data_IF_127369047895
#
_entry.id   IF_127369047895
#
_cell.length_a   1.000
_cell.length_b   1.000
_cell.length_c   1.000
_cell.angle_alpha   90.00
_cell.angle_beta   90.00
_cell.angle_gamma   90.00
#
_symmetry.space_group_name_H-M   'P 1'
#
loop_
_entity.id
_entity.type
_entity.pdbx_description
1 polymer ?
#
# COMPACT_ATOMS: atom_id res chain seq x y z
N UNK A 1 -0.80 -6.96 4.52
CA UNK A 1 -0.04 -6.46 5.72
C UNK A 1 0.97 -7.41 6.29
N UNK A 2 2.33 -7.86 6.26
CA UNK A 2 3.35 -8.46 6.82
C UNK A 2 3.61 -8.33 8.21
N UNK A 3 3.53 -9.49 9.39
CA UNK A 3 3.74 -9.50 10.48
C UNK A 3 4.77 -10.35 10.80
N UNK A 4 5.80 -9.87 11.19
CA UNK A 4 6.94 -11.24 12.15
C UNK A 4 7.12 -10.83 13.74
N UNK A 5 7.30 -12.07 14.55
CA UNK A 5 7.81 -11.48 16.21
C UNK A 5 8.85 -10.95 16.13
N UNK A 6 9.48 -10.55 17.38
CA UNK A 6 10.48 -10.26 17.57
C UNK A 6 11.75 -10.68 16.94
N UNK A 7 12.39 -10.05 16.69
CA UNK A 7 14.01 -11.05 15.73
C UNK A 7 13.46 -11.88 14.57
N UNK A 8 12.08 -11.47 13.78
CA UNK A 8 11.80 -12.13 12.77
C UNK A 8 12.72 -11.49 11.27
N UNK A 9 12.86 -12.21 10.26
CA UNK A 9 13.00 -11.86 9.14
C UNK A 9 12.41 -10.40 8.47
N UNK A 10 13.25 -9.51 8.35
CA UNK A 10 12.59 -8.31 7.63
C UNK A 10 12.53 -8.28 6.40
N UNK A 11 13.66 -8.99 5.82
CA UNK A 11 13.70 -9.31 4.17
C UNK A 11 12.70 -10.34 3.88
N UNK A 12 12.24 -11.50 4.54
CA UNK A 12 11.09 -12.27 4.44
C UNK A 12 9.73 -11.35 4.39
N UNK A 13 9.32 -10.28 5.10
CA UNK A 13 8.70 -10.10 5.10
C UNK A 13 8.37 -9.42 4.11
N UNK A 14 8.96 -8.00 3.79
CA UNK A 14 9.45 -7.31 2.26
C UNK A 14 9.22 -8.13 1.20
N UNK A 15 9.83 -9.21 0.80
CA UNK A 15 9.52 -10.35 0.04
C UNK A 15 7.74 -10.83 -0.05
N UNK A 16 7.23 -11.01 0.57
CA UNK A 16 5.85 -11.39 0.35
C UNK A 16 4.83 -10.05 0.56
N UNK A 17 5.34 -9.10 1.18
CA UNK A 17 4.56 -7.73 1.20
C UNK A 17 4.92 -7.26 -0.56
N UNK A 18 5.88 -7.34 -1.12
CA UNK A 18 5.94 -7.06 -2.23
C UNK A 18 5.31 -7.99 -3.16
N UNK A 19 5.04 -9.31 -3.20
CA UNK A 19 4.28 -10.25 -4.11
C UNK A 19 2.84 -9.84 -3.76
N UNK A 20 1.96 -9.61 -2.82
CA UNK A 20 0.83 -8.54 -2.74
C UNK A 20 0.68 -7.53 -3.24
N UNK A 21 1.90 -6.69 -3.29
CA UNK A 21 1.42 -5.03 -3.87
C UNK A 21 1.72 -5.37 -5.73
N UNK A 22 2.70 -6.35 -5.95
CA UNK A 22 2.46 -6.92 -7.97
C UNK A 22 1.37 -6.98 -7.40
N UNK A 23 0.89 -8.04 -7.03
CA UNK A 23 -0.30 -8.93 -7.90
C UNK A 23 -1.60 -7.90 -7.64
N UNK A 24 -1.39 -7.02 -6.78
CA UNK A 24 -2.94 -6.28 -6.45
C UNK A 24 -2.21 -5.21 -7.35
N UNK A 25 -1.43 -4.33 -7.92
CA UNK A 25 -1.29 -3.42 -9.05
C UNK A 25 -1.42 -4.07 -10.32
N UNK A 26 -1.27 -5.30 -10.39
CA UNK A 26 -1.49 -6.01 -11.80
C UNK A 26 -3.10 -6.45 -11.91
N UNK A 27 -3.59 -6.38 -11.37
CA UNK A 27 -4.89 -6.75 -10.33
C UNK A 27 -6.11 -5.37 -10.97
N UNK A 28 -5.11 -4.33 -10.80
CA UNK A 28 -5.85 -3.04 -10.75
C UNK A 28 -5.68 -2.28 -12.36
N UNK A 29 -4.60 -2.49 -12.95
CA UNK A 29 -3.92 -2.69 -14.51
C UNK A 29 -5.03 -3.54 -15.28
N UNK A 30 -5.23 -4.64 -15.20
CA UNK A 30 -6.21 -5.54 -15.65
C UNK A 30 -7.62 -5.33 -15.49
N UNK A 31 -8.08 -4.69 -14.44
CA UNK A 31 -9.29 -3.87 -14.48
C UNK A 31 -9.50 -2.60 -15.15
N UNK A 32 -8.84 -1.99 -15.08
CA UNK A 32 -8.77 -0.47 -15.51
C UNK A 32 -7.81 -0.02 -16.55
N UNK A 33 -8.06 -0.96 -18.00
CA UNK A 33 -7.36 -1.01 -18.85
C UNK A 33 -7.05 0.11 -20.13
N UNK A 34 -8.14 1.33 -19.61
CA UNK A 34 -8.33 2.36 -20.27
C UNK A 34 -7.05 3.39 -19.24
N UNK A 35 -6.80 3.23 -18.48
CA UNK A 35 -5.81 3.86 -17.33
C UNK A 35 -4.30 3.62 -17.98
N UNK A 36 -3.97 4.33 -18.11
CA UNK A 36 -2.16 4.73 -18.15
C UNK A 36 -1.67 4.28 -16.64
N UNK A 37 -0.85 3.67 -16.90
CA UNK A 37 -0.02 2.95 -15.45
C UNK A 37 0.52 3.94 -14.45
N UNK A 38 0.76 5.20 -14.89
CA UNK A 38 1.00 6.33 -13.89
C UNK A 38 -0.45 7.27 -13.52
N UNK A 39 -1.48 6.40 -13.73
CA UNK A 39 -2.55 7.28 -13.06
C UNK A 39 -3.23 5.89 -12.29
N UNK A 40 -2.74 4.72 -12.09
CA UNK A 40 -3.04 4.01 -11.35
C UNK A 40 -2.78 4.06 -9.90
N UNK A 41 -3.33 4.62 -9.02
CA UNK A 41 -3.18 4.97 -7.46
C UNK A 41 -2.09 3.54 -7.02
N UNK A 42 -1.38 4.52 -5.87
CA UNK A 42 -0.26 3.16 -5.05
C UNK A 42 -0.92 2.19 -4.46
N UNK A 43 -0.80 1.26 -4.37
CA UNK A 43 -0.99 0.04 -3.66
C UNK A 43 0.24 0.49 -2.13
N UNK A 44 -0.54 0.52 -0.83
CA UNK A 44 0.07 0.72 0.63
C UNK A 44 -0.11 -0.69 1.67
N UNK A 45 0.83 -0.52 2.14
CA UNK A 45 1.05 -2.13 2.75
C UNK A 45 1.84 -2.06 4.42
N UNK A 46 2.10 -2.57 5.23
CA UNK A 46 2.91 -2.86 6.49
C UNK A 46 3.40 -3.99 6.72
N UNK A 47 4.88 -3.64 7.09
CA UNK A 47 5.80 -4.71 7.46
C UNK A 47 6.09 -4.58 9.33
N UNK A 48 5.70 -5.55 10.07
CA UNK A 48 5.66 -5.38 11.47
C UNK A 48 6.36 -6.12 12.16
N UNK A 49 7.36 -6.21 12.60
CA UNK A 49 8.25 -6.86 13.41
C UNK A 49 8.55 -6.75 14.72
N UNK A 50 7.69 -7.25 15.77
CA UNK A 50 7.78 -6.58 16.81
C UNK A 50 7.43 -5.70 16.61
N UNK A 51 7.74 -4.56 17.35
CA UNK A 51 6.72 -3.11 17.39
C UNK A 51 7.54 -2.14 16.72
N UNK A 52 8.53 -2.98 15.94
CA UNK A 52 8.69 -1.54 14.43
C UNK A 52 7.59 -2.03 13.97
N UNK A 53 7.21 -0.72 12.92
CA UNK A 53 6.24 -0.16 11.35
C UNK A 53 6.60 0.23 10.62
N UNK A 54 6.54 -0.49 9.45
CA UNK A 54 6.83 -0.06 8.54
C UNK A 54 6.21 0.38 7.26
N UNK A 55 5.93 1.64 6.88
CA UNK A 55 4.84 1.91 5.71
C UNK A 55 5.83 1.74 4.47
N UNK A 56 5.24 1.22 3.99
CA UNK A 56 5.56 0.51 1.95
C UNK A 56 4.39 1.27 1.25
N UNK A 57 4.98 1.62 0.16
CA UNK A 57 3.80 2.41 -1.08
C UNK A 57 4.75 1.82 -2.49
N UNK A 58 3.63 1.08 -2.95
CA UNK A 58 4.03 -0.10 -4.44
C UNK A 58 3.29 1.46 -5.36
N UNK A 59 3.93 1.43 -6.63
CA UNK A 59 2.93 2.04 -7.26
C UNK A 59 3.97 1.64 -8.69
N UNK A 60 3.08 1.64 -10.10
CA UNK A 60 3.78 1.22 -11.24
C UNK A 60 4.41 2.66 -12.44
N UNK A 61 5.37 2.71 -12.42
CA UNK A 61 5.88 3.67 -13.23
C UNK A 61 5.40 3.40 -14.30
N UNK A 62 5.72 4.63 -15.52
CA UNK A 62 4.73 4.35 -17.14
C UNK A 62 5.51 3.25 -17.84
N UNK A 63 6.51 3.00 -17.80
CA UNK A 63 7.44 2.04 -18.30
C UNK A 63 7.50 0.35 -17.91
N UNK A 64 5.79 0.31 -16.71
CA UNK A 64 5.38 -0.75 -15.96
C UNK A 64 6.32 -1.35 -14.41
N UNK A 65 7.25 -0.98 -14.46
CA UNK A 65 7.90 -1.27 -13.42
C UNK A 65 7.27 -0.67 -11.76
N UNK A 66 7.92 -1.93 -11.12
CA UNK A 66 7.25 -1.50 -9.50
C UNK A 66 7.75 -0.65 -8.89
N UNK A 67 7.63 0.20 -8.36
CA UNK A 67 8.75 0.89 -7.26
C UNK A 67 8.25 0.29 -5.81
N UNK A 68 8.83 0.16 -4.94
CA UNK A 68 8.82 -0.76 -3.43
C UNK A 68 9.85 0.04 -2.56
N UNK A 69 9.65 0.86 -1.67
CA UNK A 69 10.17 1.08 -0.73
C UNK A 69 9.38 0.44 0.32
N UNK A 70 10.48 0.52 1.59
CA UNK A 70 10.22 1.12 2.86
C UNK A 70 10.81 2.88 2.52
N UNK A 71 9.45 3.71 3.31
CA UNK A 71 10.21 4.92 3.23
C UNK A 71 10.52 5.34 4.95
N UNK A 72 11.94 5.50 5.16
CA UNK A 72 12.12 5.42 6.21
C UNK A 72 12.00 6.88 7.43
N UNK A 73 10.78 8.01 6.51
CA UNK A 73 10.43 8.73 7.11
C UNK A 73 9.53 8.31 7.46
N UNK A 74 9.03 7.04 7.36
CA UNK A 74 7.46 6.54 7.61
C UNK A 74 7.67 5.21 8.79
N UNK A 75 9.19 5.36 9.27
CA UNK A 75 8.75 4.40 10.27
C UNK A 75 9.07 4.81 11.23
N UNK A 76 7.70 4.45 12.29
CA UNK A 76 7.50 4.42 13.50
C UNK A 76 7.28 3.43 14.44
N UNK A 77 6.34 2.71 15.18
CA UNK A 77 6.31 2.01 16.07
C UNK A 77 4.98 1.69 17.45
N UNK A 78 5.67 0.73 18.41
CA UNK A 78 4.61 0.61 19.61
C UNK A 78 5.09 0.39 20.52
N UNK A 79 6.94 0.63 20.87
CA UNK A 79 7.67 0.60 21.45
C UNK A 79 8.59 1.87 22.53
N UNK A 80 8.09 3.07 21.68
CA UNK A 80 7.73 4.44 22.90
C UNK A 80 6.30 4.97 22.86
N UNK A 81 6.23 5.87 24.13
CA UNK A 81 4.84 7.04 23.32
C UNK A 81 4.71 7.65 22.24
N UNK A 82 6.13 8.48 21.46
CA UNK A 82 6.34 8.76 20.78
C UNK A 82 6.07 8.25 19.12
N UNK A 83 7.05 7.04 19.09
CA UNK A 83 6.35 5.79 18.17
C UNK A 83 5.26 5.39 18.24
N UNK A 84 4.20 5.42 18.91
CA UNK A 84 2.64 5.28 19.29
C UNK A 84 1.99 6.52 18.55
N UNK A 85 2.61 7.67 19.05
CA UNK A 85 1.81 8.50 18.35
C UNK A 85 2.02 8.85 17.08
N UNK A 86 3.61 8.56 16.47
CA UNK A 86 3.41 8.91 15.17
C UNK A 86 2.97 7.52 14.18
N UNK A 87 2.88 6.57 14.89
CA UNK A 87 2.36 5.38 13.81
C UNK A 87 0.83 5.95 13.93
N UNK A 88 -0.17 6.40 15.18
CA UNK A 88 -1.75 6.96 15.04
C UNK A 88 -1.89 7.83 14.10
N UNK A 89 -1.28 9.12 14.23
CA UNK A 89 -0.73 9.93 13.12
C UNK A 89 -0.93 9.44 11.59
N UNK A 90 0.16 8.73 11.70
CA UNK A 90 0.17 7.89 10.27
C UNK A 90 -0.61 7.09 9.49
N UNK A 91 -1.42 6.64 10.70
CA UNK A 91 -2.78 5.50 9.91
C UNK A 91 -3.89 6.36 9.95
N UNK A 92 -3.90 7.54 10.99
CA UNK A 92 -5.34 8.41 10.23
C UNK A 92 -4.92 9.36 8.98
N UNK A 93 -3.42 9.70 8.81
CA UNK A 93 -3.17 10.26 7.23
C UNK A 93 -3.60 9.28 5.95
N UNK A 94 -3.25 7.85 6.24
CA UNK A 94 -3.57 6.93 5.28
C UNK A 94 -4.97 6.89 4.89
N UNK A 95 -5.89 6.29 6.53
CA UNK A 95 -7.27 6.30 6.39
C UNK A 95 -8.16 7.64 5.72
N UNK A 96 -7.59 8.92 5.98
CA UNK A 96 -7.66 10.23 5.17
C UNK A 96 -7.66 9.88 3.57
N UNK A 97 -6.65 9.58 3.36
CA UNK A 97 -6.42 9.11 2.09
C UNK A 97 -7.05 8.32 1.32
N UNK A 98 -7.28 7.71 1.94
CA UNK A 98 -8.12 5.81 1.50
C UNK A 98 -9.80 6.71 1.11
N UNK A 99 -10.27 7.42 2.21
CA UNK A 99 -11.78 8.01 2.29
C UNK A 99 -11.51 9.27 1.14
N UNK A 100 -10.36 9.78 1.37
CA UNK A 100 -11.26 11.14 0.04
C UNK A 100 -10.23 10.66 -1.23
N UNK A 101 -9.26 9.90 -1.48
CA UNK A 101 -8.69 9.82 -3.36
C UNK A 101 -8.67 8.01 -3.39
N UNK A 102 -8.65 7.46 -2.81
CA UNK A 102 -8.50 6.00 -3.29
C UNK A 102 -9.98 5.54 -3.83
N UNK A 103 -10.56 5.46 -2.54
CA UNK A 103 -11.94 4.66 -2.62
C UNK A 103 -12.68 5.26 -3.65
N UNK A 104 -13.19 6.84 -3.70
CA UNK A 104 -13.64 7.24 -5.20
C UNK A 104 -13.05 6.90 -6.08
N UNK A 105 -12.06 6.96 -6.20
CA UNK A 105 -10.77 6.53 -7.71
C UNK A 105 -11.36 4.98 -7.47
N UNK A 106 -11.02 3.90 -6.86
CA UNK A 106 -11.01 2.62 -7.40
C UNK A 106 -13.05 2.16 -7.58
N UNK A 107 -13.72 3.50 -7.09
CA UNK A 107 -14.93 2.85 -7.25
C UNK A 107 -15.62 3.30 -9.00
N UNK A 108 -14.97 4.68 -9.16
CA UNK A 108 -14.58 5.30 -10.64
C UNK A 108 -14.37 4.90 -11.57
N UNK A 109 -13.03 4.18 -11.51
CA UNK A 109 -12.18 4.12 -12.62
C UNK A 109 -11.56 2.26 -12.79
N UNK A 110 -12.12 1.44 -11.58
CA UNK A 110 -11.96 0.24 -11.90
C UNK A 110 -13.54 -0.75 -11.47
N UNK A 111 -14.12 0.06 -10.53
CA UNK A 111 -15.03 -1.02 -10.63
C UNK A 111 -16.70 -0.44 -11.35
N UNK A 112 -16.29 0.37 -11.42
CA UNK A 112 -17.92 1.18 -12.30
C UNK A 112 -18.05 0.51 -13.95
N UNK A 113 -17.15 -0.32 -13.97
CA UNK A 113 -17.14 -1.65 -15.46
C UNK A 113 -17.90 -2.49 -15.54
N UNK A 114 -19.28 -2.38 -15.20
CA UNK A 114 -20.02 -3.69 -14.76
C UNK A 114 -21.66 -3.27 -14.62
N UNK A 115 -21.76 -2.15 -14.72
CA UNK A 115 -23.42 -1.18 -15.09
C UNK A 115 -23.88 -1.54 -16.36
N UNK A 116 -23.08 -1.80 -17.20
CA UNK A 116 -23.93 -1.44 -18.85
C UNK A 116 -23.69 -3.23 -19.45
N UNK A 117 -25.19 -3.42 -19.79
CA UNK A 117 -25.46 -4.76 -20.57
C UNK A 117 -26.23 -5.97 -19.26
N UNK A 118 -27.34 -5.53 -19.05
CA UNK A 118 -28.76 -6.57 -19.08
C UNK A 118 -29.51 -5.37 -19.71
#
# INVERSE_FOLDING_TARGET
MEVKEVGGDYNEAVMQLAIYSVAGLEKLRTQSLNIPNSQILPSLGWTIIGHEWKLHISWKESDGRVVLGPWTALHCGTGSYHDLFTLLNLVRRVKGWFETQYWPWLVDKVLSIGAVHT
#
